data_IF_401635505489
#
_entry.id   IF_401635505489
#
_cell.length_a   1.000
_cell.length_b   1.000
_cell.length_c   1.000
_cell.angle_alpha   90.00
_cell.angle_beta   90.00
_cell.angle_gamma   90.00
#
_symmetry.space_group_name_H-M   'P 1'
#
loop_
_entity.id
_entity.type
_entity.pdbx_description
1 polymer ?
#
# COMPACT_ATOMS: atom_id res chain seq x y z
N UNK A 1 8.27 13.42 -24.07
CA UNK A 1 6.63 13.49 -24.38
C UNK A 1 6.11 14.05 -24.91
N UNK A 2 4.70 14.64 -26.05
CA UNK A 2 4.53 15.46 -26.06
C UNK A 2 3.40 16.08 -25.28
N UNK A 3 3.43 17.07 -25.40
CA UNK A 3 1.87 17.89 -24.14
C UNK A 3 0.38 17.21 -24.83
N UNK A 4 -0.17 16.65 -25.98
CA UNK A 4 -1.00 15.96 -26.35
C UNK A 4 -0.83 14.43 -25.43
N UNK A 5 -0.04 13.69 -25.25
CA UNK A 5 0.28 12.21 -24.74
C UNK A 5 -0.12 12.60 -23.07
N UNK A 6 0.24 13.41 -22.51
CA UNK A 6 0.67 13.60 -21.12
C UNK A 6 -1.16 14.32 -20.81
N UNK A 7 -1.70 15.24 -21.85
CA UNK A 7 -3.07 15.48 -21.43
C UNK A 7 -4.09 14.44 -21.78
N UNK A 8 -3.39 13.26 -22.20
CA UNK A 8 -4.52 11.98 -22.69
C UNK A 8 -4.35 11.52 -21.15
N UNK A 9 -3.11 11.08 -21.30
CA UNK A 9 -2.40 9.69 -19.70
C UNK A 9 -3.59 10.68 -18.60
N UNK A 10 -3.67 12.11 -18.43
CA UNK A 10 -4.26 12.51 -16.92
C UNK A 10 -6.01 12.48 -17.05
N UNK A 11 -6.23 12.26 -18.68
CA UNK A 11 -7.27 12.07 -18.53
C UNK A 11 -8.57 10.23 -18.84
N UNK A 12 -7.00 9.58 -19.09
CA UNK A 12 -7.59 8.29 -18.53
C UNK A 12 -7.25 8.18 -17.13
N UNK A 13 -6.78 8.12 -16.60
CA UNK A 13 -6.48 8.72 -15.01
C UNK A 13 -7.85 8.81 -14.43
N UNK A 14 -7.98 10.33 -14.96
CA UNK A 14 -9.65 10.97 -14.66
C UNK A 14 -10.74 9.96 -14.19
N UNK A 15 -10.97 9.36 -15.90
CA UNK A 15 -11.94 8.57 -15.82
C UNK A 15 -11.68 7.14 -15.30
N UNK A 16 -10.47 6.38 -14.51
CA UNK A 16 -10.23 5.47 -14.40
C UNK A 16 -11.14 5.69 -12.76
N UNK A 17 -10.50 6.90 -12.02
CA UNK A 17 -10.83 7.38 -11.17
C UNK A 17 -12.48 7.84 -10.48
N UNK A 18 -13.04 8.03 -11.79
CA UNK A 18 -14.58 8.25 -11.53
C UNK A 18 -15.82 7.21 -11.43
N UNK A 19 -15.14 6.43 -12.40
CA UNK A 19 -15.46 4.48 -12.53
C UNK A 19 -15.21 3.83 -11.42
N UNK A 20 -13.97 4.36 -10.85
CA UNK A 20 -14.09 3.49 -9.77
C UNK A 20 -14.68 3.80 -8.70
N UNK A 21 -15.08 5.57 -8.19
CA UNK A 21 -15.74 6.04 -7.29
C UNK A 21 -17.43 5.62 -7.58
N UNK A 22 -18.01 5.72 -8.81
CA UNK A 22 -18.97 5.14 -9.04
C UNK A 22 -19.49 3.92 -8.75
N UNK A 23 -18.59 2.77 -9.19
CA UNK A 23 -18.89 1.16 -8.72
C UNK A 23 -18.51 1.24 -7.22
N UNK A 24 -17.99 2.24 -6.16
CA UNK A 24 -17.90 1.88 -4.80
C UNK A 24 -18.77 2.82 -3.98
N UNK A 25 -19.72 3.63 -4.60
CA UNK A 25 -20.88 4.28 -3.92
C UNK A 25 -22.21 3.75 -4.76
N UNK A 26 -21.95 3.07 -5.86
CA UNK A 26 -23.07 1.84 -6.16
C UNK A 26 -24.15 2.83 -6.91
N UNK A 27 -23.33 3.83 -7.61
CA UNK A 27 -23.75 5.00 -8.54
C UNK A 27 -23.04 5.28 -9.40
N UNK A 28 -22.77 4.22 -10.42
CA UNK A 28 -22.24 3.62 -11.76
C UNK A 28 -22.26 4.64 -12.76
N UNK A 29 -22.28 6.12 -13.52
CA UNK A 29 -22.72 6.00 -14.42
C UNK A 29 -22.36 5.46 -16.27
N UNK A 30 -22.97 4.89 -16.80
CA UNK A 30 -22.45 3.88 -17.58
C UNK A 30 -22.15 4.44 -18.66
N UNK A 31 -22.27 5.85 -18.80
CA UNK A 31 -21.39 6.96 -19.90
C UNK A 31 -19.88 6.99 -19.53
N UNK A 32 -19.94 7.08 -17.91
CA UNK A 32 -18.17 7.01 -17.97
C UNK A 32 -17.58 5.99 -18.34
N UNK A 33 -18.26 4.60 -17.65
CA UNK A 33 -17.51 3.46 -18.73
C UNK A 33 -17.24 3.30 -19.76
N UNK A 34 -18.32 3.99 -20.64
CA UNK A 34 -18.00 4.03 -22.12
C UNK A 34 -17.11 4.74 -22.55
N UNK A 35 -16.73 6.37 -22.16
CA UNK A 35 -16.02 7.13 -22.27
C UNK A 35 -14.24 6.72 -21.66
N UNK A 36 -14.33 5.87 -20.69
CA UNK A 36 -13.31 5.20 -20.24
C UNK A 36 -12.64 4.16 -21.09
N UNK A 37 -13.54 3.11 -21.73
CA UNK A 37 -13.19 1.94 -22.95
C UNK A 37 -12.83 2.77 -23.83
N UNK A 38 -13.62 4.22 -24.74
CA UNK A 38 -13.00 4.85 -25.84
C UNK A 38 -11.64 5.16 -25.88
N UNK A 39 -11.57 5.95 -24.72
CA UNK A 39 -10.14 6.54 -24.62
C UNK A 39 -8.75 5.36 -24.39
N UNK A 40 -9.15 4.32 -23.54
CA UNK A 40 -8.30 2.85 -23.33
C UNK A 40 -8.15 2.63 -25.19
N UNK A 41 -8.79 2.52 -26.09
CA UNK A 41 -9.07 2.12 -26.76
C UNK A 41 -8.49 2.68 -28.13
N UNK A 42 -8.25 4.23 -28.11
CA UNK A 42 -7.19 5.20 -28.82
C UNK A 42 -6.11 5.04 -28.07
N UNK A 43 -5.71 4.50 -26.84
CA UNK A 43 -4.69 4.30 -26.05
C UNK A 43 -4.49 2.61 -26.94
N UNK A 44 -4.77 2.06 -27.45
CA UNK A 44 -4.07 0.64 -27.94
C UNK A 44 -4.47 -1.06 -27.10
N UNK A 45 -5.19 -0.40 -25.86
CA UNK A 45 -5.52 -1.00 -24.91
C UNK A 45 -6.88 -2.02 -25.74
N UNK A 46 -6.67 -3.43 -25.92
CA UNK A 46 -7.59 -4.15 -26.34
C UNK A 46 -8.54 -5.40 -25.75
N UNK A 47 -8.62 -5.28 -24.63
CA UNK A 47 -8.89 -6.12 -23.77
C UNK A 47 -10.80 -6.59 -24.03
N UNK A 48 -11.20 -7.75 -23.87
CA UNK A 48 -12.24 -8.16 -24.17
C UNK A 48 -13.96 -7.11 -23.26
N UNK A 49 -13.32 -6.76 -22.37
CA UNK A 49 -14.30 -6.14 -21.55
C UNK A 49 -14.05 -4.75 -22.04
N UNK A 50 -13.26 -3.90 -22.65
CA UNK A 50 -13.06 -2.49 -23.43
C UNK A 50 -13.91 -3.21 -25.18
N UNK A 51 -13.65 -3.59 -25.45
CA UNK A 51 -14.03 -4.33 -26.88
C UNK A 51 -15.97 -4.48 -26.41
N UNK A 52 -16.19 -4.95 -25.76
CA UNK A 52 -17.72 -6.04 -25.45
C UNK A 52 -18.43 -4.37 -24.93
N UNK A 53 -18.05 -2.86 -23.96
CA UNK A 53 -18.72 -1.74 -24.18
C UNK A 53 -18.85 -1.41 -25.17
N UNK A 54 -17.49 -0.99 -26.14
CA UNK A 54 -17.86 -0.16 -27.04
C UNK A 54 -18.68 -0.65 -28.16
N UNK A 55 -19.18 -2.03 -28.33
CA UNK A 55 -19.59 -3.07 -29.37
C UNK A 55 -20.94 -2.72 -29.06
N UNK A 56 -21.68 -2.55 -27.23
CA UNK A 56 -23.09 -2.74 -27.05
C UNK A 56 -23.90 -1.05 -27.09
N UNK A 57 -25.06 -1.27 -27.28
CA UNK A 57 -25.37 0.53 -26.68
C UNK A 57 -25.51 0.32 -25.48
N UNK A 58 -24.97 1.68 -24.12
CA UNK A 58 -25.08 1.37 -23.29
C UNK A 58 -26.24 0.93 -22.32
N UNK A 59 -27.34 1.34 -23.36
CA UNK A 59 -28.97 1.90 -23.09
C UNK A 59 -29.83 0.27 -22.87
N UNK A 60 -28.85 -0.88 -23.44
CA UNK A 60 -29.18 -1.67 -23.59
C UNK A 60 -28.61 -2.71 -22.76
N UNK A 61 -27.65 -2.52 -21.97
CA UNK A 61 -27.06 -3.51 -21.19
C UNK A 61 -27.18 -3.05 -19.29
N UNK A 62 -27.60 -4.01 -18.69
CA UNK A 62 -27.95 -3.74 -17.21
C UNK A 62 -27.08 -3.27 -16.41
N UNK A 63 -27.45 -2.66 -14.97
CA UNK A 63 -26.93 -2.37 -14.46
C UNK A 63 -26.04 -2.97 -13.71
N UNK A 64 -26.38 -4.41 -13.51
CA UNK A 64 -25.19 -5.49 -13.02
C UNK A 64 -24.32 -5.76 -13.94
N UNK A 65 -24.63 -5.98 -15.52
CA UNK A 65 -23.62 -6.10 -16.39
C UNK A 65 -22.52 -5.14 -16.54
N UNK A 66 -22.66 -3.74 -16.45
CA UNK A 66 -22.32 -2.61 -16.23
C UNK A 66 -21.06 -2.29 -15.26
N UNK A 67 -21.53 -2.73 -14.29
CA UNK A 67 -20.87 -3.23 -12.95
C UNK A 67 -19.70 -3.97 -13.12
N UNK A 68 -20.06 -5.07 -13.96
CA UNK A 68 -19.28 -6.16 -13.88
C UNK A 68 -18.06 -5.62 -14.88
N UNK A 69 -18.58 -5.22 -15.92
CA UNK A 69 -17.60 -4.36 -17.27
C UNK A 69 -16.70 -3.52 -16.49
N UNK A 70 -17.36 -2.76 -15.81
CA UNK A 70 -16.43 -1.57 -15.51
C UNK A 70 -15.10 -2.32 -14.44
N UNK A 71 -15.60 -3.19 -13.86
CA UNK A 71 -14.43 -3.59 -12.71
C UNK A 71 -13.17 -3.91 -13.88
N UNK A 72 -14.05 -4.83 -14.30
CA UNK A 72 -13.02 -5.84 -15.57
C UNK A 72 -12.11 -5.15 -16.04
N UNK A 73 -12.23 -4.05 -16.25
CA UNK A 73 -11.84 -2.63 -17.20
C UNK A 73 -10.62 -2.24 -15.96
N UNK A 74 -10.96 -1.79 -15.26
CA UNK A 74 -10.06 -1.38 -14.23
C UNK A 74 -9.37 -2.58 -13.85
N UNK A 75 -9.76 -3.31 -13.60
CA UNK A 75 -8.82 -4.57 -13.57
C UNK A 75 -7.59 -4.86 -14.63
N UNK A 76 -7.84 -5.02 -15.46
CA UNK A 76 -7.36 -5.41 -17.11
C UNK A 76 -6.44 -4.08 -16.90
N UNK A 77 -6.59 -2.68 -16.53
CA UNK A 77 -5.56 -1.74 -16.86
C UNK A 77 -4.70 -1.51 -15.84
N UNK A 78 -4.65 -2.61 -14.54
CA UNK A 78 -4.45 -2.61 -13.34
C UNK A 78 -4.08 -1.16 -12.60
N UNK A 79 -5.90 -0.72 -12.42
CA UNK A 79 -5.64 0.48 -11.92
C UNK A 79 -5.62 0.04 -10.52
N UNK A 80 -5.04 0.94 -9.49
CA UNK A 80 -4.58 1.23 -8.19
C UNK A 80 -5.14 2.38 -7.11
N UNK A 81 -5.94 2.44 -6.53
CA UNK A 81 -6.37 3.39 -6.29
C UNK A 81 -5.48 3.97 -4.79
N UNK A 82 -5.82 5.46 -5.41
CA UNK A 82 -4.95 6.04 -4.21
C UNK A 82 -5.26 6.31 -2.93
N UNK A 83 -4.53 6.43 -1.70
CA UNK A 83 -5.32 6.76 -0.76
C UNK A 83 -6.43 7.37 -0.11
N UNK A 84 -6.22 8.84 -1.38
CA UNK A 84 -7.17 9.66 -1.58
C UNK A 84 -8.54 9.11 -1.92
N UNK A 85 -9.11 8.30 -2.60
CA UNK A 85 -10.18 7.79 -3.16
C UNK A 85 -10.55 6.20 -2.61
N UNK A 86 -9.39 5.69 -1.42
CA UNK A 86 -9.61 4.40 -0.68
C UNK A 86 -9.54 4.67 0.07
N UNK A 87 -10.19 5.53 1.23
CA UNK A 87 -10.16 5.49 2.79
C UNK A 87 -9.77 4.67 4.12
N UNK A 88 -10.10 3.82 3.61
CA UNK A 88 -10.01 2.57 4.36
C UNK A 88 -8.34 1.81 4.00
N UNK A 89 -7.70 1.82 2.90
CA UNK A 89 -6.44 1.81 3.15
C UNK A 89 -5.35 2.87 3.61
N UNK A 90 -6.17 3.62 3.52
CA UNK A 90 -5.46 4.95 5.40
C UNK A 90 -5.61 4.85 6.69
N UNK A 91 -6.99 3.40 6.56
CA UNK A 91 -7.34 3.68 8.01
C UNK A 91 -6.23 2.02 8.21
N UNK A 92 -6.34 1.34 7.13
CA UNK A 92 -5.21 0.10 7.40
C UNK A 92 -3.79 0.41 7.67
N UNK A 93 -3.30 1.32 6.86
CA UNK A 93 -1.99 1.30 7.44
C UNK A 93 -1.99 2.36 8.97
N UNK A 94 -2.83 3.47 9.02
CA UNK A 94 -2.80 3.79 10.46
C UNK A 94 -2.70 2.50 11.39
N UNK A 95 -3.50 1.59 11.20
CA UNK A 95 -3.66 0.82 12.18
C UNK A 95 -2.81 -0.24 12.16
N UNK A 96 -1.78 -0.84 11.44
CA UNK A 96 -0.69 -1.19 10.75
C UNK A 96 0.59 -0.20 11.82
N UNK A 97 0.53 1.16 11.69
CA UNK A 97 1.78 2.33 12.43
C UNK A 97 1.17 2.19 13.77
N UNK A 98 0.17 1.70 14.41
CA UNK A 98 -0.40 1.75 15.83
C UNK A 98 0.59 0.48 16.35
N UNK A 99 0.27 -0.66 15.81
CA UNK A 99 1.20 -1.90 16.06
C UNK A 99 2.71 -1.54 16.23
N UNK A 100 3.50 -1.60 15.20
CA UNK A 100 4.55 -1.09 14.90
C UNK A 100 5.14 -0.06 15.74
N UNK A 101 4.60 0.93 15.75
CA UNK A 101 5.08 2.14 16.78
C UNK A 101 5.15 1.91 18.63
N UNK A 102 4.75 0.47 18.68
CA UNK A 102 5.10 -0.09 20.06
C UNK A 102 6.50 -1.08 19.94
N UNK A 103 7.20 -1.53 19.08
CA UNK A 103 8.35 -1.47 19.10
C UNK A 103 9.48 -0.48 18.98
N UNK A 104 9.10 0.90 18.38
CA UNK A 104 10.25 2.10 18.53
C UNK A 104 10.30 2.49 19.76
N UNK A 105 10.22 2.27 21.09
CA UNK A 105 10.80 2.39 22.19
C UNK A 105 11.85 1.64 22.38
N UNK A 106 12.06 0.59 22.03
CA UNK A 106 13.29 -0.10 22.10
C UNK A 106 14.52 0.10 21.11
N UNK A 107 14.41 0.87 20.66
CA UNK A 107 15.16 1.75 19.93
C UNK A 107 15.38 3.07 20.88
N UNK A 108 14.81 3.64 21.48
CA UNK A 108 14.99 4.71 21.79
C UNK A 108 13.97 5.67 21.52
N UNK A 109 13.05 5.72 20.52
CA UNK A 109 12.50 6.14 19.56
C UNK A 109 11.07 6.48 20.57
N UNK A 110 10.90 7.56 20.55
CA UNK A 110 9.33 8.07 21.49
C UNK A 110 8.26 9.38 21.05
N UNK A 111 7.34 9.20 21.51
CA UNK A 111 6.37 9.91 20.93
C UNK A 111 5.30 8.94 20.07
N UNK A 112 4.15 9.64 19.51
CA UNK A 112 3.33 8.84 18.64
C UNK A 112 3.84 9.02 17.10
N UNK A 113 4.20 8.11 15.97
CA UNK A 113 4.64 8.33 14.60
C UNK A 113 3.00 8.72 13.92
N UNK A 114 2.95 9.51 12.85
CA UNK A 114 1.98 10.12 11.84
C UNK A 114 2.31 9.47 10.53
N UNK A 115 1.20 9.08 9.97
CA UNK A 115 1.52 8.51 9.13
C UNK A 115 1.50 10.18 7.83
N UNK A 116 2.92 9.96 6.88
CA UNK A 116 2.92 10.52 6.27
C UNK A 116 2.27 10.66 4.54
N UNK A 117 1.38 11.27 3.42
CA UNK A 117 1.44 11.20 2.14
C UNK A 117 2.32 11.51 1.13
N UNK A 118 3.30 10.97 0.59
CA UNK A 118 4.53 11.59 -0.17
C UNK A 118 3.64 12.05 -1.49
N UNK A 119 3.56 12.78 -1.64
CA UNK A 119 2.57 13.51 -3.03
C UNK A 119 3.72 13.89 -3.93
N UNK A 120 4.45 14.06 -3.72
CA UNK A 120 6.21 14.42 -4.56
C UNK A 120 6.56 13.17 -5.13
N UNK A 121 6.04 12.23 -4.53
CA UNK A 121 6.47 10.59 -5.04
C UNK A 121 5.94 10.31 -6.32
N UNK A 122 6.70 9.56 -6.77
CA UNK A 122 6.07 8.87 -7.57
C UNK A 122 6.14 7.17 -7.89
N UNK A 123 5.68 6.43 -7.84
CA UNK A 123 3.99 6.69 -7.37
C UNK A 123 3.71 7.18 -5.95
N UNK A 124 2.78 7.86 -5.80
CA UNK A 124 2.53 8.57 -4.59
C UNK A 124 2.24 7.17 -3.41
N UNK A 125 2.72 7.23 -2.32
CA UNK A 125 2.60 6.93 -1.52
C UNK A 125 2.78 7.28 0.13
N UNK A 126 3.03 6.31 0.84
CA UNK A 126 2.97 7.03 2.27
C UNK A 126 4.57 6.48 3.20
N UNK A 127 4.98 7.53 3.88
CA UNK A 127 6.09 7.37 4.93
C UNK A 127 5.35 7.31 6.29
N UNK A 128 6.35 7.19 7.03
CA UNK A 128 6.42 7.96 8.88
C UNK A 128 7.15 9.13 9.13
N UNK A 129 6.27 9.89 9.82
CA UNK A 129 6.84 10.92 10.27
C UNK A 129 6.92 10.76 12.11
N UNK A 130 8.31 10.83 12.50
CA UNK A 130 8.21 10.73 13.70
C UNK A 130 8.06 11.92 14.95
N UNK A 131 8.17 11.93 15.88
CA UNK A 131 7.26 13.18 17.01
C UNK A 131 8.18 13.91 16.95
N UNK A 132 9.67 13.86 17.00
CA UNK A 132 10.59 14.98 16.27
C UNK A 132 10.85 15.36 14.99
N UNK A 133 9.93 15.38 14.08
CA UNK A 133 9.79 15.32 13.13
C UNK A 133 10.63 15.01 11.93
N UNK A 134 11.38 13.74 12.19
CA UNK A 134 11.91 13.51 11.31
C UNK A 134 11.10 12.53 10.47
N UNK A 135 11.17 11.83 8.80
CA UNK A 135 10.39 11.24 7.98
C UNK A 135 11.28 10.17 7.70
N UNK A 136 10.88 8.70 8.07
CA UNK A 136 11.23 7.34 7.42
C UNK A 136 10.53 7.21 6.29
N UNK A 137 11.21 6.94 5.13
CA UNK A 137 10.58 6.41 3.47
C UNK A 137 12.04 5.86 3.13
N UNK A 138 12.73 5.38 3.46
CA UNK A 138 13.83 4.37 3.05
C UNK A 138 13.59 3.01 2.74
N UNK A 139 13.95 2.40 1.50
CA UNK A 139 13.69 1.29 0.84
C UNK A 139 11.80 1.38 -0.17
N UNK A 140 11.79 2.68 -0.52
CA UNK A 140 10.41 3.52 -1.27
C UNK A 140 9.14 3.56 -0.11
N UNK A 141 8.51 4.47 -0.38
CA UNK A 141 6.73 4.69 0.04
C UNK A 141 6.06 3.23 0.15
N UNK A 142 4.81 3.39 1.22
CA UNK A 142 4.56 2.24 1.42
C UNK A 142 3.11 2.51 0.48
N UNK A 143 3.09 1.65 -0.56
CA UNK A 143 1.83 1.59 -1.93
C UNK A 143 0.72 1.67 -1.44
N UNK A 144 -0.36 2.44 -1.95
CA UNK A 144 -1.71 1.78 -1.48
C UNK A 144 -2.10 0.67 -1.53
N UNK A 145 -1.87 -0.36 -3.06
CA UNK A 145 -2.45 -1.82 -2.82
C UNK A 145 -1.72 -2.40 -1.66
N UNK A 146 -0.49 -1.63 -0.98
CA UNK A 146 0.18 -2.70 0.04
C UNK A 146 -0.90 -2.87 1.30
N UNK A 147 -1.79 -1.66 1.59
CA UNK A 147 -2.70 -2.08 2.56
C UNK A 147 -4.07 -2.46 2.33
N UNK A 148 -4.21 -3.04 1.41
CA UNK A 148 -5.51 -4.02 0.82
C UNK A 148 -5.37 -5.47 2.32
N UNK A 149 -3.89 -6.06 2.46
CA UNK A 149 -4.06 -6.29 3.27
C UNK A 149 -3.38 -6.55 4.64
N UNK A 150 -4.30 -5.92 5.85
CA UNK A 150 -3.81 -5.40 7.37
C UNK A 150 -1.81 -6.44 7.59
N UNK A 151 -1.62 -7.68 7.37
CA UNK A 151 -0.54 -8.02 7.28
C UNK A 151 0.53 -7.63 6.47
N UNK A 152 0.06 -7.91 5.19
CA UNK A 152 1.33 -7.10 4.28
C UNK A 152 1.22 -5.35 4.06
N UNK A 153 0.31 -4.85 5.07
CA UNK A 153 0.68 -3.27 5.06
C UNK A 153 1.61 -3.06 6.71
N UNK A 154 1.43 -4.08 7.26
CA UNK A 154 2.37 -3.90 8.56
C UNK A 154 3.38 -4.57 8.09
N UNK A 155 4.16 -5.62 7.83
CA UNK A 155 5.43 -6.07 7.40
C UNK A 155 5.93 -4.86 6.34
N UNK A 156 5.17 -4.59 5.54
CA UNK A 156 5.79 -3.27 4.68
C UNK A 156 6.20 -2.04 5.38
N UNK A 157 5.68 -1.79 6.85
CA UNK A 157 5.82 -0.86 7.16
C UNK A 157 7.20 -1.30 8.39
N UNK A 158 7.14 -2.32 8.79
CA UNK A 158 8.24 -2.98 9.18
C UNK A 158 9.85 -2.99 8.85
N UNK A 159 9.57 -3.16 7.50
CA UNK A 159 10.71 -3.27 6.19
C UNK A 159 10.90 -2.02 6.23
N UNK A 160 10.05 -0.55 5.75
CA UNK A 160 10.40 0.46 5.50
C UNK A 160 11.26 1.29 6.89
N UNK A 161 10.31 1.27 7.98
CA UNK A 161 10.93 1.70 9.23
C UNK A 161 12.22 1.00 9.82
N UNK A 162 12.82 -0.08 9.16
CA UNK A 162 14.06 -0.97 9.66
C UNK A 162 15.03 0.03 8.94
N UNK A 163 14.56 -0.28 7.74
CA UNK A 163 15.69 0.23 6.17
C UNK A 163 15.95 1.52 6.55
N UNK A 164 14.82 2.95 6.89
CA UNK A 164 15.10 4.04 7.37
C UNK A 164 16.03 4.06 8.79
N UNK A 165 15.29 3.02 9.42
CA UNK A 165 16.70 3.61 11.08
C UNK A 165 17.85 2.90 10.56
N UNK A 166 18.04 2.07 9.88
CA UNK A 166 19.63 1.38 9.46
C UNK A 166 20.37 3.00 9.38
N UNK A 167 20.08 3.13 7.66
CA UNK A 167 20.30 3.96 7.12
C UNK A 167 20.75 5.40 8.17
N UNK A 168 19.64 5.72 9.02
CA UNK A 168 20.01 7.66 9.25
C UNK A 168 21.23 7.07 10.57
N UNK A 169 21.02 5.93 11.57
CA UNK A 169 21.94 5.72 12.45
C UNK A 169 23.60 4.47 12.18
N UNK A 170 23.04 3.81 11.21
CA UNK A 170 24.01 3.13 10.87
C UNK A 170 24.25 1.80 11.88
N UNK A 171 22.98 1.37 12.56
CA UNK A 171 22.65 0.41 13.60
C UNK A 171 21.68 -0.03 12.91
N UNK A 172 22.16 -1.61 13.14
CA UNK A 172 20.96 -2.54 13.16
C UNK A 172 19.97 -2.64 13.97
N UNK A 173 18.49 -2.41 13.59
CA UNK A 173 18.06 -2.95 14.34
C UNK A 173 16.43 -3.35 13.83
N UNK A 174 15.64 -4.38 14.19
CA UNK A 174 15.73 -5.09 15.75
C UNK A 174 17.48 -5.70 15.73
N UNK A 175 17.97 -6.50 16.92
CA UNK A 175 18.69 -7.31 17.11
C UNK A 175 18.41 -9.06 17.84
N UNK A 176 18.49 -10.10 17.17
CA UNK A 176 18.05 -10.90 17.88
C UNK A 176 19.21 -11.47 18.91
N UNK A 177 18.69 -11.60 20.18
CA UNK A 177 20.09 -11.39 21.53
C UNK A 177 20.74 -13.11 21.46
N UNK A 178 19.95 -13.71 20.07
CA UNK A 178 20.53 -15.65 20.51
C UNK A 178 21.49 -15.35 19.58
N UNK A 179 21.52 -14.62 18.39
CA UNK A 179 22.62 -15.17 17.57
C UNK A 179 22.94 -13.81 17.28
N UNK A 180 23.20 -12.44 18.03
CA UNK A 180 23.68 -11.11 18.02
C UNK A 180 23.50 -10.65 15.85
N UNK A 181 22.65 -10.76 15.35
CA UNK A 181 21.93 -10.41 13.90
C UNK A 181 20.94 -9.96 14.24
N UNK A 182 20.92 -9.25 12.60
CA UNK A 182 19.72 -8.56 12.36
C UNK A 182 18.33 -9.32 12.17
N UNK A 183 17.76 -8.94 12.92
CA UNK A 183 16.51 -9.34 12.36
C UNK A 183 15.47 -8.65 11.15
N UNK A 184 14.65 -9.31 10.29
CA UNK A 184 13.96 -8.65 9.53
C UNK A 184 12.37 -8.78 9.67
N UNK A 185 11.45 -7.66 9.31
CA UNK A 185 10.29 -7.67 9.22
C UNK A 185 10.16 -9.09 7.99
N UNK A 186 9.09 -9.82 8.46
CA UNK A 186 8.76 -10.74 7.09
C UNK A 186 7.45 -11.07 7.60
N UNK A 187 6.46 -11.24 6.43
CA UNK A 187 5.12 -12.36 6.79
C UNK A 187 5.35 -13.39 7.34
N UNK A 188 5.00 -14.20 7.85
CA UNK A 188 4.93 -15.85 8.30
C UNK A 188 3.40 -16.56 8.83
N UNK A 189 3.05 -17.35 8.26
CA UNK A 189 1.97 -17.78 8.37
C UNK A 189 0.88 -17.06 8.27
N UNK A 190 0.75 -15.86 8.03
CA UNK A 190 -0.47 -14.97 7.84
C UNK A 190 -0.10 -13.72 9.01
N UNK A 191 1.29 -13.80 9.19
CA UNK A 191 1.14 -13.10 10.66
C UNK A 191 2.85 -12.08 10.56
N UNK A 192 2.81 -10.58 10.69
CA UNK A 192 3.91 -10.02 10.25
C UNK A 192 4.82 -10.21 11.81
N UNK A 193 6.10 -10.55 11.39
CA UNK A 193 7.13 -11.05 12.71
C UNK A 193 8.78 -10.20 11.95
N UNK A 194 9.26 -10.24 13.57
CA UNK A 194 10.44 -10.12 13.38
C UNK A 194 11.39 -11.22 13.15
N UNK A 195 11.56 -11.71 12.22
CA UNK A 195 12.12 -12.90 11.72
C UNK A 195 13.67 -12.99 11.53
N UNK A 196 14.61 -13.49 12.69
CA UNK A 196 15.87 -13.82 12.98
C UNK A 196 16.10 -15.36 11.84
N UNK A 197 17.38 -14.86 10.73
CA UNK A 197 17.89 -16.08 10.35
C UNK A 197 19.24 -16.88 10.68
N UNK A 198 19.51 -16.75 11.69
CA UNK A 198 20.37 -17.99 12.99
C UNK A 198 19.68 -19.11 13.45
N UNK A 199 20.86 -20.00 13.10
CA UNK A 199 20.25 -21.26 13.49
C UNK A 199 19.13 -22.41 12.63
N UNK A 200 19.09 -21.94 11.61
CA UNK A 200 17.86 -22.42 10.20
C UNK A 200 16.87 -21.33 10.28
N UNK A 201 16.73 -20.51 11.60
CA UNK A 201 15.33 -18.96 11.18
C UNK A 201 14.66 -19.92 12.57
N UNK A 202 14.42 -18.75 13.00
CA UNK A 202 13.19 -18.04 14.34
C UNK A 202 12.51 -16.60 14.10
N UNK A 203 10.81 -16.97 14.74
CA UNK A 203 10.19 -15.94 15.00
C UNK A 203 10.84 -15.24 16.56
N UNK A 204 11.46 -13.65 16.17
CA UNK A 204 11.97 -13.39 17.90
C UNK A 204 10.77 -13.02 18.16
N UNK A 205 9.91 -12.01 17.87
CA UNK A 205 8.52 -11.37 18.11
C UNK A 205 8.03 -11.69 16.70
N UNK A 206 6.13 -11.35 17.53
CA UNK A 206 5.20 -10.52 16.34
C UNK A 206 5.70 -8.90 16.54
N UNK A 207 5.43 -8.73 15.17
CA UNK A 207 5.55 -6.69 14.97
C UNK A 207 4.83 -6.26 16.29
N UNK A 208 5.30 -5.49 16.96
CA UNK A 208 4.45 -4.43 17.86
C UNK A 208 4.51 -5.31 19.26
N UNK A 209 5.30 -6.46 19.66
CA UNK A 209 5.65 -7.24 20.72
C UNK A 209 7.44 -7.24 21.01
N UNK A 210 8.17 -6.71 20.19
CA UNK A 210 9.79 -6.58 20.64
C UNK A 210 10.14 -6.34 22.10
N UNK A 211 9.74 -5.38 22.68
CA UNK A 211 9.47 -5.24 24.16
C UNK A 211 9.28 -5.96 25.05
N UNK A 212 8.57 -7.19 24.69
CA UNK A 212 8.25 -7.96 25.65
C UNK A 212 8.95 -9.24 25.48
N UNK A 213 9.34 -9.37 23.76
CA UNK A 213 10.25 -10.58 23.73
C UNK A 213 12.14 -10.32 23.92
N UNK A 214 12.33 -8.69 24.21
CA UNK A 214 13.35 -8.39 24.70
C UNK A 214 14.01 -8.44 26.71
N UNK A 215 12.35 -7.89 26.85
CA UNK A 215 12.18 -7.59 28.14
C UNK A 215 12.40 -8.94 29.07
N UNK A 216 11.49 -10.11 28.56
CA UNK A 216 11.86 -11.13 29.09
C UNK A 216 12.83 -11.99 29.53
N UNK A 217 14.42 -11.45 28.81
CA UNK A 217 15.63 -11.92 29.31
C UNK A 217 16.61 -11.08 30.31
N UNK A 218 16.04 -10.08 30.69
CA UNK A 218 16.52 -9.33 31.78
C UNK A 218 16.51 -9.96 33.12
N UNK A 219 15.69 -11.09 33.15
CA UNK A 219 14.99 -11.70 34.10
C UNK A 219 15.68 -13.09 34.40
N UNK A 220 16.99 -13.63 33.92
CA UNK A 220 17.30 -14.38 34.12
C UNK A 220 18.97 -14.57 34.36
#
# INVERSE_FOLDING_TARGET
MSNTMAEREANTEELERRVYLGLREDNLDPQDVVALACELLDWFHYTDAILEVVERNPVDVSPADMTALARRILDDVGFDPGFDIAPERSETLRAALRVIARDLPTRGIEGEPEIEILEDCFPVGAGVRLANGDRLNWGGPILPGMCDDPTTALTSLAIMIQESLLEWTWRVWPVCPRHDLGVHGSERDGTAVWWCVGDGGHVLAPVGELSRALGNRRRK
#
